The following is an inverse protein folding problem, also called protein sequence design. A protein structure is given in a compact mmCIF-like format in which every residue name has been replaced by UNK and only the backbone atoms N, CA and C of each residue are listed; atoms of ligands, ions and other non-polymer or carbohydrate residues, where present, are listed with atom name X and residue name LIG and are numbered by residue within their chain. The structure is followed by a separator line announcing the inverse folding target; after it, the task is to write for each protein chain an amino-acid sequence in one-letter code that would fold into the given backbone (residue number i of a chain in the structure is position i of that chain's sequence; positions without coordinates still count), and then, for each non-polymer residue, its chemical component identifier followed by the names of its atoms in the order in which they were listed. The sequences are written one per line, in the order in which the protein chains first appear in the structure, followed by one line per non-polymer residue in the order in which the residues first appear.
data_IF_914960474918
#
_entry.id   IF_914960474918
#
_cell.length_a   1.000
_cell.length_b   1.000
_cell.length_c   1.000
_cell.angle_alpha   90.00
_cell.angle_beta   90.00
_cell.angle_gamma   90.00
#
_symmetry.space_group_name_H-M   'P 1'
#
loop_
_entity.id
_entity.type
_entity.pdbx_description
1 polymer ?
#
# COMPACT_ATOMS: atom_id res chain seq x y z
N UNK A 1 14.40 33.53 -7.26
CA UNK A 1 13.28 32.52 -6.99
C UNK A 1 13.72 31.65 -5.87
N UNK A 2 12.93 31.23 -5.18
CA UNK A 2 12.85 30.14 -4.25
C UNK A 2 12.47 29.10 -4.72
N UNK A 3 13.47 28.10 -4.99
CA UNK A 3 12.91 26.51 -5.27
C UNK A 3 12.45 25.87 -3.98
N UNK A 4 11.10 25.42 -4.17
CA UNK A 4 10.30 24.62 -3.19
C UNK A 4 10.92 23.41 -2.64
N UNK A 5 11.08 23.63 -1.26
CA UNK A 5 11.53 22.21 -0.75
C UNK A 5 11.26 20.76 -1.59
N UNK A 6 12.40 19.99 -1.38
CA UNK A 6 12.13 18.73 -2.13
C UNK A 6 10.69 18.50 -0.80
N UNK A 7 10.30 17.68 -1.29
CA UNK A 7 9.13 17.10 -0.80
C UNK A 7 9.41 16.01 0.19
N UNK A 8 9.04 16.12 1.53
CA UNK A 8 9.98 15.65 2.50
C UNK A 8 9.10 14.29 2.23
N UNK A 9 10.08 13.34 2.66
CA UNK A 9 10.10 11.95 2.80
C UNK A 9 8.67 11.31 3.56
N UNK A 10 7.50 11.42 3.64
CA UNK A 10 6.81 11.16 4.67
C UNK A 10 6.60 9.40 4.49
N UNK A 11 7.34 9.16 5.91
CA UNK A 11 6.93 6.95 5.80
C UNK A 11 5.76 7.08 6.55
N UNK A 12 5.41 5.90 5.61
CA UNK A 12 3.89 5.54 6.57
C UNK A 12 3.88 3.98 7.23
N UNK A 13 4.04 3.84 7.98
CA UNK A 13 4.21 2.79 9.11
C UNK A 13 3.23 1.84 9.32
N UNK A 14 2.98 0.77 8.87
CA UNK A 14 2.13 0.07 9.38
C UNK A 14 2.04 -1.74 10.05
N UNK A 15 1.65 -1.85 11.19
CA UNK A 15 1.90 -3.16 12.08
C UNK A 15 1.09 -4.36 10.90
N UNK A 16 1.51 -5.45 10.79
CA UNK A 16 0.81 -6.92 10.60
C UNK A 16 -0.27 -6.81 11.86
N UNK A 17 -1.73 -6.94 11.54
CA UNK A 17 -2.48 -7.48 13.31
C UNK A 17 -2.56 -8.82 13.55
N UNK A 18 -2.21 -9.68 12.10
CA UNK A 18 -2.15 -11.10 12.31
C UNK A 18 -0.80 -11.75 12.38
N UNK A 19 0.17 -10.64 12.18
CA UNK A 19 1.87 -11.64 12.34
C UNK A 19 2.59 -10.19 13.43
N UNK A 20 2.60 -10.92 14.46
CA UNK A 20 3.32 -10.03 15.29
C UNK A 20 4.93 -9.93 15.04
N UNK A 21 5.18 -8.82 15.16
CA UNK A 21 6.59 -8.45 15.07
C UNK A 21 7.15 -8.33 13.04
N UNK A 22 5.79 -8.00 12.99
CA UNK A 22 5.87 -7.50 10.94
C UNK A 22 5.46 -6.27 10.97
N UNK A 23 6.36 -5.55 10.21
CA UNK A 23 6.17 -3.92 10.38
C UNK A 23 6.19 -3.56 8.75
N UNK A 24 5.21 -2.92 7.78
CA UNK A 24 5.75 -2.35 6.68
C UNK A 24 5.86 -0.53 6.44
N UNK A 25 6.80 -0.66 5.84
CA UNK A 25 7.34 0.95 6.14
C UNK A 25 6.95 1.20 4.37
N UNK A 26 6.00 2.13 4.13
CA UNK A 26 6.14 2.94 2.64
C UNK A 26 7.00 4.01 2.67
N UNK A 27 8.45 3.71 2.06
CA UNK A 27 9.48 4.97 2.02
C UNK A 27 9.19 5.92 0.89
N UNK A 28 8.24 5.99 0.70
CA UNK A 28 8.39 7.03 -0.68
C UNK A 28 8.86 6.59 -1.98
N UNK A 29 10.29 7.75 -2.63
CA UNK A 29 10.67 6.70 -3.59
C UNK A 29 11.26 5.58 -3.38
N UNK A 30 11.71 5.43 -2.41
CA UNK A 30 12.27 4.39 -1.54
C UNK A 30 11.56 3.01 -2.01
N UNK A 31 10.23 3.08 -1.87
CA UNK A 31 9.70 2.08 -2.63
C UNK A 31 9.22 1.36 -0.72
N UNK A 32 8.47 0.19 -1.06
CA UNK A 32 8.12 -0.59 0.22
C UNK A 32 9.27 -1.52 1.07
N UNK A 33 9.12 -1.25 2.19
CA UNK A 33 10.34 -1.90 3.18
C UNK A 33 9.52 -2.42 4.02
N UNK A 34 9.82 -3.66 4.83
CA UNK A 34 8.95 -4.68 5.76
C UNK A 34 10.39 -5.20 6.48
N UNK A 35 9.84 -4.39 7.90
CA UNK A 35 10.28 -4.73 9.05
C UNK A 35 10.11 -6.34 9.58
N UNK A 36 10.81 -7.27 9.85
CA UNK A 36 10.74 -8.70 10.45
C UNK A 36 11.87 -8.87 11.41
N UNK A 37 11.17 -9.86 12.54
CA UNK A 37 11.87 -9.80 13.64
C UNK A 37 13.54 -9.41 14.33
N UNK A 38 13.75 -7.84 13.80
CA UNK A 38 14.91 -7.34 13.83
C UNK A 38 15.55 -7.13 12.37
N UNK A 39 15.41 -7.71 11.31
CA UNK A 39 15.29 -7.67 10.13
C UNK A 39 14.71 -6.28 9.09
N UNK A 40 15.42 -5.87 8.49
CA UNK A 40 15.14 -4.14 7.38
C UNK A 40 14.90 -4.69 6.32
N UNK A 41 14.01 -5.13 5.06
CA UNK A 41 14.63 -5.66 4.09
C UNK A 41 13.44 -4.42 3.07
N UNK A 42 14.38 -4.20 1.57
CA UNK A 42 13.22 -3.52 0.83
C UNK A 42 13.11 -4.63 0.08
N UNK A 43 10.93 -4.55 -0.06
CA UNK A 43 10.24 -5.55 -1.06
C UNK A 43 10.51 -5.00 -2.06
N UNK A 44 11.20 -6.13 -3.21
CA UNK A 44 10.88 -6.54 -4.25
C UNK A 44 10.14 -5.45 -5.35
N UNK A 45 10.11 -4.94 -6.06
CA UNK A 45 9.51 -5.15 -7.44
C UNK A 45 8.31 -3.59 -6.80
N UNK A 46 8.60 -3.19 -5.59
CA UNK A 46 7.40 -2.16 -5.07
C UNK A 46 8.45 -0.79 -5.44
N UNK A 47 8.45 0.01 -6.37
CA UNK A 47 9.23 1.43 -6.60
C UNK A 47 9.21 2.18 -6.06
N UNK A 48 8.02 2.75 -5.50
CA UNK A 48 7.13 3.95 -5.24
C UNK A 48 6.49 3.71 -3.83
N UNK A 49 5.64 4.40 -3.01
CA UNK A 49 4.83 3.87 -2.02
C UNK A 49 4.70 5.32 -2.09
N UNK A 50 3.57 6.09 -2.00
CA UNK A 50 2.55 7.42 -1.88
C UNK A 50 1.75 6.95 -0.86
N UNK A 51 0.89 5.71 -0.58
CA UNK A 51 0.33 5.45 0.73
C UNK A 51 0.33 3.86 0.86
N UNK A 52 0.12 3.46 2.10
CA UNK A 52 0.39 2.30 2.84
C UNK A 52 -0.82 1.89 3.21
N UNK A 53 -1.72 1.02 2.91
CA UNK A 53 -2.35 0.43 4.00
C UNK A 53 -2.46 -0.95 4.27
N UNK A 54 -3.07 -1.31 5.38
CA UNK A 54 -2.96 -3.03 6.02
C UNK A 54 -4.66 -3.54 5.99
N UNK A 55 -5.25 -4.47 5.73
CA UNK A 55 -6.74 -4.92 5.74
C UNK A 55 -6.86 -6.27 5.94
N UNK A 56 -8.13 -7.22 6.08
CA UNK A 56 -7.99 -8.31 6.40
C UNK A 56 -7.11 -9.55 5.54
N UNK A 57 -6.52 -10.28 6.06
CA UNK A 57 -5.64 -11.37 5.34
C UNK A 57 -6.82 -12.27 4.18
N UNK A 58 -6.15 -12.69 3.56
CA UNK A 58 -6.80 -13.52 2.71
C UNK A 58 -6.92 -14.73 3.42
N UNK A 59 -8.31 -15.99 2.82
CA UNK A 59 -8.64 -16.89 3.82
C UNK A 59 -6.91 -18.06 3.01
N UNK A 60 -6.74 -18.56 4.51
CA UNK A 60 -5.68 -19.20 4.25
C UNK A 60 -4.29 -18.77 4.65
N UNK A 61 -4.55 -17.59 4.77
CA UNK A 61 -3.10 -16.86 5.00
C UNK A 61 -3.07 -16.05 6.60
N UNK A 62 -1.69 -15.96 6.50
CA UNK A 62 -1.64 -15.30 8.54
C UNK A 62 -1.04 -13.79 8.17
N UNK A 63 -1.11 -13.67 7.36
CA UNK A 63 -0.61 -12.13 7.31
C UNK A 63 -1.62 -11.28 6.95
N UNK A 64 -1.87 -10.25 6.97
CA UNK A 64 -2.57 -9.00 6.69
C UNK A 64 -2.76 -8.78 5.24
N UNK A 65 -3.24 -8.53 4.20
CA UNK A 65 -3.24 -8.15 2.71
C UNK A 65 -3.05 -6.48 2.74
N UNK A 66 -1.89 -6.42 1.89
CA UNK A 66 -1.09 -5.09 1.90
C UNK A 66 -1.63 -4.14 0.78
N UNK A 67 -2.10 -2.88 1.19
CA UNK A 67 -2.46 -2.12 -0.06
C UNK A 67 -1.47 -1.31 0.00
N UNK A 68 -0.98 -1.12 -1.47
CA UNK A 68 -0.14 0.32 -1.94
C UNK A 68 -0.47 0.97 -2.90
N UNK A 69 -0.80 2.14 -2.79
CA UNK A 69 -1.35 3.34 -3.60
C UNK A 69 0.57 4.18 -4.15
N UNK A 70 1.00 3.62 -5.32
CA UNK A 70 2.35 4.10 -5.74
C UNK A 70 2.34 3.07 -7.38
N UNK A 71 3.96 3.19 -7.46
CA UNK A 71 4.35 2.56 -8.44
C UNK A 71 4.99 1.05 -8.24
N UNK A 72 4.40 -0.50 -8.72
CA UNK A 72 5.02 -1.40 -8.51
C UNK A 72 5.23 -1.91 -10.11
N UNK A 73 6.94 -2.02 -9.95
CA UNK A 73 7.23 -2.81 -11.39
C UNK A 73 7.06 -1.84 -12.38
N UNK A 74 7.13 -0.25 -12.37
CA UNK A 74 7.25 1.06 -13.43
C UNK A 74 6.04 1.12 -13.95
N UNK A 75 4.86 0.44 -12.79
CA UNK A 75 2.89 0.66 -13.39
C UNK A 75 2.72 1.53 -12.28
N UNK A 76 2.29 2.62 -12.07
CA UNK A 76 1.46 3.78 -11.65
C UNK A 76 0.05 3.03 -11.53
N UNK A 77 -0.33 2.72 -9.87
CA UNK A 77 -1.77 2.13 -9.46
C UNK A 77 -2.12 1.94 -8.00
N UNK A 78 -3.22 1.55 -7.74
CA UNK A 78 -3.27 0.79 -6.84
C UNK A 78 -3.18 -0.16 -6.78
N UNK A 79 -2.25 -1.26 -5.81
CA UNK A 79 -2.35 -2.91 -5.44
C UNK A 79 -2.20 -3.73 -4.48
N UNK A 80 -2.80 -4.39 -4.55
CA UNK A 80 -2.85 -5.16 -3.35
C UNK A 80 -1.79 -6.40 -3.37
N UNK A 81 -1.01 -6.68 -2.20
CA UNK A 81 -0.56 -8.31 -1.69
C UNK A 81 -1.49 -8.97 -0.78
N UNK A 82 -1.56 -10.18 -0.64
CA UNK A 82 -2.04 -11.41 0.42
C UNK A 82 -1.21 -12.15 0.51
N UNK A 83 0.35 -11.95 0.07
CA UNK A 83 1.62 -13.03 0.28
C UNK A 83 2.30 -12.18 1.06
N UNK A 84 2.21 -11.14 1.68
CA UNK A 84 3.32 -10.12 2.67
C UNK A 84 4.08 -9.69 1.49
N UNK A 85 3.66 -8.86 0.52
CA UNK A 85 4.73 -8.18 -0.53
C UNK A 85 5.42 -9.19 -1.55
N UNK A 86 5.12 -10.27 -1.49
CA UNK A 86 5.74 -11.64 -2.18
C UNK A 86 5.26 -11.25 -4.16
N UNK A 87 3.86 -10.80 -4.09
CA UNK A 87 2.87 -10.85 -5.24
C UNK A 87 2.46 -9.84 -5.34
N UNK A 88 1.85 -8.79 -6.10
CA UNK A 88 1.04 -7.31 -6.54
C UNK A 88 0.14 -8.09 -7.41
N UNK A 89 -1.10 -7.36 -6.96
CA UNK A 89 -2.42 -7.62 -8.20
C UNK A 89 -2.55 -6.12 -8.32
N UNK A 90 -2.50 -5.57 -9.93
CA UNK A 90 -3.25 -3.94 -9.64
C UNK A 90 -4.68 -4.82 -9.24
N UNK A 91 -5.63 -4.04 -8.46
CA UNK A 91 -6.65 -3.76 -8.50
C UNK A 91 -7.18 -2.27 -8.47
N UNK A 92 -7.02 -1.07 -9.60
CA UNK A 92 -8.10 -0.29 -10.08
C UNK A 92 -7.43 -0.89 -11.86
N UNK A 93 -7.79 0.14 -12.57
CA UNK A 93 -8.12 -0.30 -13.76
C UNK A 93 -7.60 1.04 -14.41
N UNK A 94 -7.53 1.41 -15.88
CA UNK A 94 -7.72 2.34 -17.24
C UNK A 94 -8.95 3.61 -16.21
N UNK A 95 -10.04 2.93 -16.53
CA UNK A 95 -11.55 3.93 -16.03
C UNK A 95 -11.49 4.14 -14.73
N UNK A 96 -10.76 3.58 -13.94
CA UNK A 96 -10.87 3.76 -12.57
C UNK A 96 -9.27 4.52 -11.41
N UNK A 97 -8.83 5.54 -11.92
CA UNK A 97 -7.50 5.42 -11.47
C UNK A 97 -7.79 6.78 -10.43
N UNK A 98 -8.60 7.55 -10.43
CA UNK A 98 -9.58 8.46 -9.66
C UNK A 98 -8.08 9.65 -9.24
N UNK A 99 -6.99 10.02 -9.95
CA UNK A 99 -6.17 11.12 -9.77
C UNK A 99 -5.17 10.95 -8.38
N UNK A 100 -5.22 11.57 -7.74
CA UNK A 100 -4.04 11.59 -6.55
C UNK A 100 -4.80 10.48 -5.64
N UNK A 101 -3.89 9.62 -5.28
CA UNK A 101 -4.68 8.42 -4.22
C UNK A 101 -3.71 8.87 -2.94
N UNK A 102 -4.56 9.75 -2.11
CA UNK A 102 -3.49 10.43 -0.61
C UNK A 102 -3.57 9.53 0.47
N UNK A 103 -4.71 8.80 0.23
CA UNK A 103 -4.47 7.51 1.79
C UNK A 103 -5.29 6.39 1.72
N UNK A 104 -4.48 5.29 1.66
CA UNK A 104 -5.50 3.94 1.82
C UNK A 104 -5.05 2.79 3.31
N UNK A 105 -6.36 2.66 2.94
CA UNK A 105 -6.76 1.46 4.02
C UNK A 105 -7.49 0.27 3.80
N UNK A 106 -7.52 -0.69 4.31
CA UNK A 106 -8.10 -1.83 4.01
C UNK A 106 -9.28 -2.03 5.55
N UNK A 107 -10.09 -3.12 4.90
CA UNK A 107 -10.85 -3.49 5.93
C UNK A 107 -10.44 -4.60 6.66
N UNK A 108 -10.66 -4.49 7.92
CA UNK A 108 -9.65 -5.37 8.86
C UNK A 108 -10.88 -6.98 9.01
N UNK A 109 -12.04 -6.30 7.97
CA UNK A 109 -12.83 -7.76 9.04
C UNK A 109 -13.44 -7.87 7.25
N UNK A 110 -13.45 -7.68 5.97
CA UNK A 110 -13.60 -8.03 4.45
C UNK A 110 -12.23 -7.93 3.92
N UNK A 111 -12.42 -9.46 3.49
CA UNK A 111 -10.68 -9.55 2.42
C UNK A 111 -11.08 -8.54 1.47
N UNK A 112 -10.02 -8.22 0.77
CA UNK A 112 -9.57 -7.31 -0.25
C UNK A 112 -10.81 -5.64 -0.44
N UNK A 113 -11.55 -5.84 0.38
CA UNK A 113 -12.02 -4.43 0.71
C UNK A 113 -11.00 -3.34 1.09
N UNK A 114 -10.67 -2.21 0.04
CA UNK A 114 -10.22 -1.39 0.19
C UNK A 114 -10.74 0.09 0.38
N UNK A 115 -10.70 1.12 1.59
CA UNK A 115 -11.02 2.20 1.60
C UNK A 115 -10.06 3.62 0.67
N UNK A 116 -10.24 4.55 0.45
CA UNK A 116 -9.17 5.52 0.13
C UNK A 116 -9.85 6.28 -0.44
N UNK A 117 -8.85 7.90 0.28
CA UNK A 117 -8.88 9.03 0.00
C UNK A 117 -8.20 9.71 -1.09
N UNK A 118 -8.98 10.61 -1.80
CA UNK A 118 -8.41 11.08 -3.16
C UNK A 118 -8.41 12.45 -3.25
N UNK A 119 -7.62 13.16 -3.84
CA UNK A 119 -7.06 14.55 -4.11
C UNK A 119 -8.30 15.73 -4.47
N UNK A 120 -9.56 15.09 -4.43
CA UNK A 120 -10.95 16.66 -4.72
C UNK A 120 -11.98 15.31 -5.35
N UNK A 121 -11.95 13.50 -4.91
CA UNK A 121 -13.30 13.66 -4.95
C UNK A 121 -14.14 12.56 -3.85
N UNK A 122 -13.14 12.76 -2.53
CA UNK A 122 -13.79 12.09 -1.76
C UNK A 122 -12.95 10.81 -1.59
N UNK A 123 -13.91 9.76 -0.48
CA UNK A 123 -13.70 8.77 0.01
C UNK A 123 -13.86 8.12 -1.31
N UNK A 124 -13.53 7.22 -1.72
CA UNK A 124 -14.00 5.79 -2.71
C UNK A 124 -13.52 4.43 -1.63
N UNK A 125 -14.37 3.42 -2.09
CA UNK A 125 -13.94 2.29 -1.67
C UNK A 125 -14.01 0.82 -2.94
N UNK A 126 -13.40 -0.27 -3.07
CA UNK A 126 -13.83 -1.18 -3.63
C UNK A 126 -13.55 -2.48 -3.22
N UNK A 127 -14.45 -3.19 -3.76
CA UNK A 127 -14.53 -4.98 -3.35
C UNK A 127 -13.99 -5.79 -4.51
N UNK A 128 -13.41 -6.96 -3.85
CA UNK A 128 -13.13 -8.06 -5.23
C UNK A 128 -13.93 -8.63 -5.78
N UNK A 129 -13.79 -8.94 -7.30
CA UNK A 129 -14.42 -9.26 -8.35
C UNK A 129 -14.84 -10.83 -8.05
#
# INVERSE_FOLDING_TARGET
VRLAPAPALTAELRADPQQSGLVYVGAGSQGLLRWRAGDLQRVAGVDAVHSLGVGRGAPGRDVASVFVAGTVEGVQGLFRSDDGGARWLRIDDAAHQFGQIQRVTGDPRLHGRVYFATGGRGIVYGDPQ
#
